data_IF_626811241526
#
_entry.id   IF_626811241526
#
_cell.length_a   1.000
_cell.length_b   1.000
_cell.length_c   1.000
_cell.angle_alpha   90.00
_cell.angle_beta   90.00
_cell.angle_gamma   90.00
#
_symmetry.space_group_name_H-M   'P 1'
#
loop_
_entity.id
_entity.type
_entity.pdbx_description
1 polymer ?
#
# COMPACT_ATOMS: atom_id res chain seq x y z
N UNK A 1 -16.05 0.77 -28.49
CA UNK A 1 -15.10 0.86 -26.94
C UNK A 1 -15.65 0.49 -25.81
N UNK A 2 -15.36 -0.47 -25.12
CA UNK A 2 -15.73 -0.89 -23.84
C UNK A 2 -15.43 -0.19 -22.67
N UNK A 3 -16.63 0.27 -21.63
CA UNK A 3 -15.78 0.58 -20.38
C UNK A 3 -14.29 -0.08 -19.82
N UNK A 4 -14.37 -1.06 -19.71
CA UNK A 4 -12.97 -1.86 -19.50
C UNK A 4 -11.79 -1.32 -20.30
N UNK A 5 -11.84 -0.78 -21.19
CA UNK A 5 -10.33 -0.10 -21.98
C UNK A 5 -10.21 1.37 -21.76
N UNK A 6 -10.93 2.18 -20.72
CA UNK A 6 -10.20 3.46 -20.42
C UNK A 6 -9.74 3.58 -19.14
N UNK A 7 -9.78 2.65 -18.03
CA UNK A 7 -8.79 2.79 -16.98
C UNK A 7 -8.47 1.31 -16.92
N UNK A 8 -7.47 1.07 -15.67
CA UNK A 8 -7.06 0.02 -15.10
C UNK A 8 -7.74 -1.03 -14.33
N UNK A 9 -8.83 -0.27 -13.60
CA UNK A 9 -9.71 -0.48 -12.30
C UNK A 9 -10.83 0.67 -12.34
N UNK A 10 -11.87 -0.06 -12.12
CA UNK A 10 -13.20 0.68 -11.99
C UNK A 10 -12.93 2.24 -10.90
N UNK A 11 -11.52 2.57 -10.35
CA UNK A 11 -11.67 3.51 -9.50
C UNK A 11 -11.00 4.27 -10.22
N UNK A 12 -10.12 3.92 -11.14
CA UNK A 12 -9.23 4.87 -12.05
C UNK A 12 -9.86 5.42 -13.18
N UNK A 13 -10.88 4.36 -14.15
CA UNK A 13 -12.11 4.86 -15.16
C UNK A 13 -13.00 6.02 -14.45
N UNK A 14 -13.52 5.93 -13.17
CA UNK A 14 -14.36 6.86 -12.59
C UNK A 14 -13.42 8.09 -12.22
N UNK A 15 -12.57 8.18 -11.80
CA UNK A 15 -11.05 9.34 -12.07
C UNK A 15 -11.06 9.46 -12.93
N UNK A 16 -11.22 9.57 -14.07
CA UNK A 16 -10.94 9.62 -15.36
C UNK A 16 -12.18 10.16 -15.41
N UNK A 17 -13.49 9.47 -15.71
CA UNK A 17 -14.72 10.23 -16.66
C UNK A 17 -15.28 11.38 -15.91
N UNK A 18 -14.45 11.36 -14.39
CA UNK A 18 -14.91 12.67 -13.72
C UNK A 18 -14.05 14.05 -13.90
N UNK A 19 -12.52 13.46 -14.24
CA UNK A 19 -11.58 14.65 -14.39
C UNK A 19 -12.23 14.93 -16.30
N UNK A 20 -12.49 14.27 -17.01
CA UNK A 20 -13.16 14.70 -18.37
C UNK A 20 -14.30 15.80 -18.34
N UNK A 21 -15.47 15.07 -17.34
CA UNK A 21 -16.82 15.94 -17.26
C UNK A 21 -16.47 17.55 -16.55
N UNK A 22 -15.03 17.65 -15.78
CA UNK A 22 -14.72 18.85 -15.03
C UNK A 22 -14.09 19.48 -16.52
N UNK A 23 -13.89 18.89 -17.25
CA UNK A 23 -13.02 19.56 -18.80
C UNK A 23 -14.18 19.85 -19.58
N UNK A 24 -15.42 19.70 -19.25
CA UNK A 24 -16.70 19.49 -20.09
C UNK A 24 -16.29 18.75 -21.62
N UNK A 25 -15.69 17.38 -21.63
CA UNK A 25 -15.68 16.81 -21.99
C UNK A 25 -16.13 15.39 -21.95
N UNK A 26 -17.28 14.88 -22.97
CA UNK A 26 -18.30 13.99 -23.06
C UNK A 26 -17.28 12.64 -23.64
N UNK A 27 -17.79 11.43 -22.65
CA UNK A 27 -17.22 10.27 -22.73
C UNK A 27 -18.50 9.77 -23.63
N UNK A 28 -18.25 8.76 -24.69
CA UNK A 28 -19.40 7.70 -25.00
C UNK A 28 -18.60 6.29 -25.33
N UNK A 29 -18.89 5.61 -24.37
CA UNK A 29 -18.70 4.15 -24.60
C UNK A 29 -20.07 3.70 -25.91
N UNK A 30 -19.21 3.29 -26.78
CA UNK A 30 -20.13 3.19 -28.15
C UNK A 30 -21.03 1.90 -27.77
N UNK A 31 -19.45 0.42 -27.08
CA UNK A 31 -20.10 -1.17 -27.44
C UNK A 31 -21.17 -0.89 -26.27
N UNK A 32 -20.94 -0.33 -24.71
CA UNK A 32 -22.14 0.07 -23.79
C UNK A 32 -23.77 0.71 -24.07
N UNK A 33 -23.24 1.48 -25.12
CA UNK A 33 -24.66 3.02 -25.46
C UNK A 33 -24.42 3.59 -24.31
N UNK A 34 -23.60 3.91 -23.33
CA UNK A 34 -23.36 4.63 -22.35
C UNK A 34 -22.95 5.90 -22.92
N UNK A 35 -23.40 7.14 -22.06
CA UNK A 35 -23.03 8.45 -22.57
C UNK A 35 -22.93 9.21 -21.29
N UNK A 36 -21.72 10.06 -21.02
CA UNK A 36 -21.47 10.82 -19.99
C UNK A 36 -21.98 12.28 -20.27
N UNK A 37 -23.28 12.47 -21.19
CA UNK A 37 -23.74 13.25 -21.63
C UNK A 37 -24.95 13.77 -20.84
N UNK A 38 -25.16 14.93 -20.23
CA UNK A 38 -26.50 15.71 -19.60
C UNK A 38 -26.75 14.57 -18.09
N UNK A 39 -28.45 14.85 -17.88
CA UNK A 39 -28.46 14.28 -16.38
C UNK A 39 -28.54 12.72 -16.38
N UNK A 40 -28.86 11.60 -17.70
CA UNK A 40 -28.36 10.62 -17.48
C UNK A 40 -27.22 10.20 -17.33
N UNK A 41 -25.90 10.50 -18.43
CA UNK A 41 -24.58 10.58 -17.65
C UNK A 41 -24.34 10.84 -16.41
N UNK A 42 -24.45 12.06 -15.31
CA UNK A 42 -23.80 12.10 -14.27
C UNK A 42 -24.53 11.17 -13.16
N UNK A 43 -26.01 10.57 -13.25
CA UNK A 43 -26.46 9.29 -13.15
C UNK A 43 -25.74 8.09 -13.23
N UNK A 44 -25.08 7.50 -14.84
CA UNK A 44 -24.32 6.37 -14.77
C UNK A 44 -22.82 6.44 -13.80
N UNK A 45 -21.93 7.67 -14.34
CA UNK A 45 -20.95 8.24 -13.61
C UNK A 45 -21.17 8.02 -12.04
N UNK A 46 -22.53 8.24 -11.38
CA UNK A 46 -22.61 7.98 -9.92
C UNK A 46 -22.79 6.86 -9.35
N UNK A 47 -23.22 5.90 -10.50
CA UNK A 47 -23.73 4.65 -9.92
C UNK A 47 -22.57 4.06 -10.53
N UNK A 48 -21.54 4.17 -11.55
CA UNK A 48 -20.09 2.91 -11.54
C UNK A 48 -19.34 4.01 -10.48
N UNK A 49 -19.31 4.73 -9.88
CA UNK A 49 -17.92 5.81 -8.89
C UNK A 49 -18.86 4.64 -7.61
N UNK A 50 -20.07 4.55 -7.07
CA UNK A 50 -20.76 4.16 -6.02
C UNK A 50 -20.61 2.22 -6.47
N UNK A 51 -20.40 1.63 -7.09
CA UNK A 51 -20.12 0.63 -7.74
C UNK A 51 -18.66 0.22 -7.02
N UNK A 52 -17.79 1.06 -7.78
CA UNK A 52 -16.21 1.03 -7.37
C UNK A 52 -16.18 0.82 -5.82
N UNK A 53 -16.51 1.96 -5.58
CA UNK A 53 -16.18 2.37 -3.87
C UNK A 53 -16.84 1.16 -3.07
N UNK A 54 -17.65 0.47 -3.38
CA UNK A 54 -18.62 -0.77 -2.57
C UNK A 54 -17.42 -1.73 -2.61
N UNK A 55 -16.80 -1.72 -3.59
CA UNK A 55 -16.25 -3.40 -4.19
C UNK A 55 -14.98 -2.95 -3.99
N UNK A 56 -13.93 -1.97 -3.47
CA UNK A 56 -12.80 -1.55 -3.03
C UNK A 56 -13.05 -1.91 -1.54
N UNK A 57 -14.40 -1.34 -1.26
CA UNK A 57 -14.60 -1.54 0.53
C UNK A 57 -14.51 -2.92 1.01
N UNK A 58 -15.00 -3.43 0.22
CA UNK A 58 -14.99 -4.94 0.37
C UNK A 58 -14.24 -5.68 0.46
N UNK A 59 -13.01 -5.39 -0.78
CA UNK A 59 -11.86 -6.26 -0.53
C UNK A 59 -10.48 -5.98 0.45
N UNK A 60 -10.55 -4.45 0.83
CA UNK A 60 -10.01 -3.91 1.88
C UNK A 60 -10.62 -5.00 3.10
N UNK A 61 -11.93 -5.04 3.44
CA UNK A 61 -12.26 -5.20 4.56
C UNK A 61 -12.45 -7.13 4.37
N UNK A 62 -12.11 -8.14 3.96
CA UNK A 62 -11.40 -9.28 3.44
C UNK A 62 -10.37 -9.18 3.81
N UNK A 63 -9.11 -8.52 3.32
CA UNK A 63 -7.85 -8.70 3.27
C UNK A 63 -7.35 -8.27 4.75
N UNK A 64 -8.43 -7.18 5.37
CA UNK A 64 -8.32 -7.22 7.12
C UNK A 64 -8.44 -7.95 7.91
N UNK A 65 -9.45 -8.66 7.67
CA UNK A 65 -10.11 -9.82 8.01
C UNK A 65 -9.24 -11.09 7.85
N UNK A 66 -8.46 -11.36 7.11
CA UNK A 66 -7.37 -12.11 6.86
C UNK A 66 -6.44 -12.15 7.40
N UNK A 67 -6.27 -10.42 7.51
CA UNK A 67 -4.63 -10.19 7.78
C UNK A 67 -4.52 -10.06 9.73
N UNK A 68 -5.98 -10.15 10.02
CA UNK A 68 -6.03 -10.49 11.63
C UNK A 68 -6.07 -11.84 11.85
N UNK A 69 -6.70 -12.61 11.17
CA UNK A 69 -6.59 -14.30 11.51
C UNK A 69 -4.93 -14.38 11.23
N UNK A 70 -4.31 -13.93 10.29
CA UNK A 70 -2.83 -14.29 9.89
C UNK A 70 -1.84 -14.08 11.44
N UNK A 71 -2.35 -12.49 11.80
CA UNK A 71 -1.77 -12.52 13.16
C UNK A 71 -2.41 -12.93 14.15
N UNK A 72 -3.38 -13.68 15.06
CA UNK A 72 -3.95 -14.15 15.29
C UNK A 72 -3.27 -15.52 15.84
N UNK A 73 -3.19 -16.28 14.27
CA UNK A 73 -2.04 -17.44 14.29
C UNK A 73 -0.47 -16.86 14.21
N UNK A 74 -0.09 -16.18 14.88
CA UNK A 74 1.61 -15.52 15.05
C UNK A 74 2.13 -15.35 13.96
N UNK A 75 1.63 -14.99 12.64
CA UNK A 75 1.84 -14.51 11.64
C UNK A 75 3.06 -13.46 11.53
N UNK A 76 4.61 -13.19 11.27
CA UNK A 76 5.00 -12.20 11.53
C UNK A 76 4.91 -11.71 10.15
N UNK A 77 4.28 -10.45 10.06
CA UNK A 77 4.34 -9.17 9.21
C UNK A 77 5.87 -8.46 9.06
N UNK A 78 5.84 -7.88 7.71
CA UNK A 78 6.85 -7.54 7.08
C UNK A 78 8.11 -7.85 6.73
N UNK A 79 9.48 -6.98 6.50
CA UNK A 79 10.01 -7.48 6.13
C UNK A 79 11.56 -8.47 7.32
N UNK A 80 11.41 -9.47 7.13
CA UNK A 80 12.27 -10.45 7.67
C UNK A 80 13.93 -10.09 8.33
N UNK A 81 14.03 -9.99 9.90
CA UNK A 81 14.76 -9.22 10.41
C UNK A 81 16.35 -9.94 9.70
N UNK A 82 17.29 -9.56 9.34
CA UNK A 82 18.84 -9.97 8.38
C UNK A 82 19.56 -9.90 8.86
N UNK A 83 19.44 -8.70 10.01
CA UNK A 83 20.77 -8.59 10.57
C UNK A 83 21.53 -9.59 11.93
N UNK A 84 22.12 -9.64 11.87
CA UNK A 84 22.71 -10.60 13.49
C UNK A 84 22.72 -9.96 14.39
N UNK A 85 21.75 -9.82 15.63
CA UNK A 85 21.79 -8.53 16.73
C UNK A 85 22.43 -8.93 17.79
N UNK A 86 22.85 -10.17 17.76
CA UNK A 86 23.46 -10.71 19.09
C UNK A 86 25.19 -10.25 18.76
N UNK A 87 25.54 -11.01 17.43
CA UNK A 87 26.99 -10.51 16.76
C UNK A 87 27.04 -9.01 17.02
N UNK A 88 25.53 -7.71 16.74
CA UNK A 88 26.29 -6.47 16.44
C UNK A 88 26.19 -6.13 18.39
N UNK A 89 25.46 -6.65 19.10
CA UNK A 89 25.63 -6.73 20.51
C UNK A 89 26.79 -6.67 20.99
N UNK A 90 27.50 -8.01 20.87
CA UNK A 90 28.67 -8.57 20.99
C UNK A 90 29.97 -7.51 20.71
N UNK A 91 29.89 -7.05 19.44
CA UNK A 91 30.76 -5.93 18.86
C UNK A 91 30.81 -4.71 19.69
N UNK A 92 29.47 -4.06 20.19
CA UNK A 92 29.55 -2.75 20.77
C UNK A 92 29.78 -3.09 22.29
N UNK A 93 29.77 -4.21 22.86
CA UNK A 93 30.31 -4.42 24.36
C UNK A 93 31.60 -4.24 24.21
N UNK A 94 32.41 -4.95 23.26
CA UNK A 94 33.62 -5.26 22.93
C UNK A 94 34.49 -3.29 22.90
N UNK A 95 33.18 -2.45 22.64
CA UNK A 95 33.76 -1.14 22.64
C UNK A 95 33.90 -0.45 21.27
N UNK A 96 33.74 -1.53 20.39
CA UNK A 96 33.79 -1.07 18.66
C UNK A 96 32.62 -0.18 18.55
N UNK A 97 33.47 1.18 17.81
CA UNK A 97 32.54 2.47 17.10
C UNK A 97 31.18 1.92 16.14
N UNK A 98 30.31 2.20 16.38
CA UNK A 98 29.09 2.12 15.23
C UNK A 98 29.73 2.16 14.00
N UNK A 99 30.24 2.97 13.38
CA UNK A 99 30.96 2.81 12.00
C UNK A 99 31.68 2.05 11.85
N UNK A 100 32.36 1.16 12.58
CA UNK A 100 33.08 -0.14 12.64
C UNK A 100 32.40 -0.94 12.38
N UNK A 101 31.58 -0.90 12.94
CA UNK A 101 30.29 -2.13 13.47
C UNK A 101 29.55 -2.69 12.05
N UNK A 102 29.12 -1.12 11.60
CA UNK A 102 28.69 -1.22 10.13
C UNK A 102 29.11 -1.43 9.52
N UNK A 103 30.64 -1.40 8.81
CA UNK A 103 31.88 -1.68 7.97
C UNK A 103 31.73 -3.21 8.21
N UNK A 104 32.23 -3.83 9.33
CA UNK A 104 32.15 -5.58 9.34
C UNK A 104 31.40 -6.03 9.37
N UNK A 105 30.04 -5.60 9.41
CA UNK A 105 28.56 -6.31 9.09
C UNK A 105 27.72 -6.52 7.42
N UNK A 106 28.06 -5.26 7.21
CA UNK A 106 28.21 -4.46 6.25
C UNK A 106 26.82 -3.87 5.98
N UNK A 107 26.67 -3.33 7.11
CA UNK A 107 25.17 -2.36 7.24
C UNK A 107 25.28 -1.30 6.75
N UNK A 108 24.23 -0.43 7.33
CA UNK A 108 23.93 0.73 7.22
C UNK A 108 24.49 1.16 9.10
N UNK A 109 25.02 2.40 8.91
CA UNK A 109 25.38 3.14 10.59
C UNK A 109 23.64 3.34 11.10
N UNK A 110 22.63 4.36 10.24
CA UNK A 110 21.42 4.21 10.68
C UNK A 110 20.96 2.60 11.56
N UNK A 111 21.54 1.52 11.00
CA UNK A 111 20.57 0.05 11.00
C UNK A 111 21.23 -0.37 12.47
N UNK A 112 22.75 0.49 12.43
CA UNK A 112 23.42 -0.48 13.80
C UNK A 112 22.42 0.65 14.87
N UNK A 113 22.39 1.89 15.31
CA UNK A 113 22.16 2.96 16.06
C UNK A 113 20.78 2.03 16.44
N UNK A 114 19.86 1.95 15.18
CA UNK A 114 18.58 1.17 15.25
C UNK A 114 18.06 0.31 16.63
N UNK A 115 19.27 -0.61 15.94
CA UNK A 115 19.03 -2.28 16.31
C UNK A 115 19.56 -2.02 18.16
N UNK A 116 20.57 -1.49 18.19
CA UNK A 116 20.73 -0.91 19.75
C UNK A 116 19.93 -0.24 20.37
N UNK A 117 19.33 1.12 20.07
CA UNK A 117 17.69 1.50 21.19
C UNK A 117 16.97 0.47 20.76
N UNK A 118 16.64 -0.85 20.29
CA UNK A 118 15.77 -1.43 20.05
C UNK A 118 16.16 -2.54 21.28
N UNK A 119 17.21 -2.92 21.68
CA UNK A 119 17.49 -3.94 22.47
C UNK A 119 17.78 -3.32 23.60
N UNK A 120 18.37 -2.09 23.91
CA UNK A 120 18.04 -1.54 24.85
C UNK A 120 16.62 -1.26 25.83
N UNK A 121 16.19 -0.91 24.71
CA UNK A 121 14.01 -1.11 25.11
C UNK A 121 13.99 -2.45 25.70
N UNK A 122 14.73 -3.49 25.46
CA UNK A 122 13.98 -4.99 25.94
C UNK A 122 14.55 -5.26 27.06
N UNK A 123 15.34 -4.61 27.20
CA UNK A 123 16.12 -4.60 28.89
C UNK A 123 15.31 -4.41 30.27
N UNK A 124 14.74 -2.87 30.20
CA UNK A 124 13.71 -2.32 30.85
C UNK A 124 12.24 -3.03 30.76
#
# INVERSE_FOLDING_TARGET
MKLDRLGRDTVDMVALVKEFDNMGVVVKFMDDGISTEGAMGKMVVTILAAVAQAERARILERTNEGREEARAKGIQFGRKPTVDRDKLLELHQEGIGATEIASQMGIGRATVYKILKELEFKLD
#
